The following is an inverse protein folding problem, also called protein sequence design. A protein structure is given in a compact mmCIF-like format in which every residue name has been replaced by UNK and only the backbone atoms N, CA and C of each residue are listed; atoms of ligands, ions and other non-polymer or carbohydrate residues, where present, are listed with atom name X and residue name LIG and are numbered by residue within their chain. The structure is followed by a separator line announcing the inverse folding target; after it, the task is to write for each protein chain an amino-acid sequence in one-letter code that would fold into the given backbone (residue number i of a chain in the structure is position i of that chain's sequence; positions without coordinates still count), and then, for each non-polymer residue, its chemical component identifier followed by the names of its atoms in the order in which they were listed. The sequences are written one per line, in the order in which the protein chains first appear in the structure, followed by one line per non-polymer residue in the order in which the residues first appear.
data_IF_930624152235
#
_entry.id   IF_930624152235
#
_cell.length_a   1.000
_cell.length_b   1.000
_cell.length_c   1.000
_cell.angle_alpha   90.00
_cell.angle_beta   90.00
_cell.angle_gamma   90.00
#
_symmetry.space_group_name_H-M   'P 1'
#
loop_
_entity.id
_entity.type
_entity.pdbx_description
1 polymer ?
#
# COMPACT_ATOMS: atom_id res chain seq x y z
N UNK A 1 -29.24 1.40 59.04
CA UNK A 1 -27.98 2.50 58.81
C UNK A 1 -27.17 1.58 57.84
N UNK A 2 -27.15 2.14 56.89
CA UNK A 2 -26.31 1.53 55.72
C UNK A 2 -24.98 2.23 55.22
N UNK A 3 -24.04 2.07 56.07
CA UNK A 3 -22.84 2.73 55.91
C UNK A 3 -22.49 2.63 54.54
N UNK A 4 -22.18 4.00 53.92
CA UNK A 4 -22.03 4.45 52.46
C UNK A 4 -20.38 3.92 52.77
N UNK A 5 -20.04 2.91 51.71
CA UNK A 5 -18.91 2.94 51.40
C UNK A 5 -17.92 4.11 50.60
N UNK A 6 -17.48 4.59 51.60
CA UNK A 6 -16.58 5.92 50.95
C UNK A 6 -15.58 5.46 49.74
N UNK A 7 -15.85 5.90 48.34
CA UNK A 7 -15.43 5.49 47.43
C UNK A 7 -14.11 5.97 47.64
N UNK A 8 -12.48 5.61 47.78
CA UNK A 8 -10.93 6.20 48.00
C UNK A 8 -10.59 6.68 47.19
N UNK A 9 -11.55 6.68 45.82
CA UNK A 9 -10.86 7.46 44.45
C UNK A 9 -11.76 8.93 44.18
N UNK A 10 -12.67 8.90 45.23
CA UNK A 10 -13.33 10.80 45.49
C UNK A 10 -12.44 11.77 45.97
N UNK A 11 -10.96 11.58 46.01
CA UNK A 11 -9.69 12.46 46.33
C UNK A 11 -9.81 13.52 45.45
N UNK A 12 -10.23 15.13 45.97
CA UNK A 12 -10.19 16.26 45.01
C UNK A 12 -8.71 16.13 44.75
N UNK A 13 -8.42 15.83 43.52
CA UNK A 13 -7.16 16.25 42.81
C UNK A 13 -6.85 15.85 41.46
N UNK A 14 -8.40 15.50 41.03
CA UNK A 14 -8.11 15.13 39.83
C UNK A 14 -7.70 15.69 38.30
N UNK A 15 -6.92 17.48 38.65
CA UNK A 15 -6.51 17.96 37.71
C UNK A 15 -4.66 17.74 37.69
N UNK A 16 -4.55 16.96 37.11
CA UNK A 16 -3.03 16.22 36.93
C UNK A 16 -3.04 17.57 35.84
N UNK A 17 -1.92 18.77 35.65
CA UNK A 17 -0.90 19.11 35.01
C UNK A 17 -0.60 18.97 33.89
N UNK A 18 -0.83 19.64 32.64
CA UNK A 18 -0.33 19.08 31.05
C UNK A 18 0.97 18.16 31.50
N UNK A 19 1.14 17.17 30.50
CA UNK A 19 2.27 16.55 30.54
C UNK A 19 3.86 17.42 30.10
N UNK A 20 3.56 18.50 29.49
CA UNK A 20 4.73 19.64 29.16
C UNK A 20 5.29 20.23 30.37
N UNK A 21 4.13 20.34 31.49
CA UNK A 21 4.64 21.15 32.40
C UNK A 21 5.17 20.37 34.00
N UNK A 22 4.66 18.92 33.94
CA UNK A 22 5.24 17.57 34.65
C UNK A 22 7.04 17.97 34.37
N UNK A 23 7.02 17.34 33.23
CA UNK A 23 8.26 17.14 32.80
C UNK A 23 9.33 18.30 32.57
N UNK A 24 8.63 19.12 32.65
CA UNK A 24 9.47 20.65 32.73
C UNK A 24 9.98 20.55 34.28
N UNK A 25 9.05 20.65 35.17
CA UNK A 25 9.49 20.73 36.60
C UNK A 25 10.56 19.53 37.02
N UNK A 26 9.82 17.99 36.94
CA UNK A 26 10.79 17.05 36.99
C UNK A 26 12.36 16.75 36.62
N UNK A 27 12.17 17.26 34.99
CA UNK A 27 13.43 17.61 34.41
C UNK A 27 14.14 18.82 34.49
N UNK A 28 14.22 19.78 35.86
CA UNK A 28 14.51 21.10 35.82
C UNK A 28 16.22 20.89 35.57
N UNK A 29 16.61 20.16 36.36
CA UNK A 29 18.07 20.02 36.64
C UNK A 29 18.81 19.90 35.43
N UNK A 30 18.09 18.51 34.23
CA UNK A 30 18.80 17.83 33.00
C UNK A 30 18.50 19.29 32.21
N UNK A 31 17.48 20.35 32.03
CA UNK A 31 17.16 21.56 31.12
C UNK A 31 18.07 22.87 31.34
N UNK A 32 18.05 23.16 32.84
CA UNK A 32 19.28 23.87 33.21
C UNK A 32 20.88 23.49 32.63
N UNK A 33 21.08 22.76 32.45
CA UNK A 33 22.07 22.19 31.70
C UNK A 33 22.94 22.79 30.02
N UNK A 34 21.58 22.66 30.08
CA UNK A 34 21.17 23.54 28.42
C UNK A 34 22.25 24.29 27.69
N UNK A 35 21.74 25.61 29.14
CA UNK A 35 22.02 26.93 28.89
C UNK A 35 23.61 27.35 28.94
N UNK A 36 24.33 26.67 30.03
CA UNK A 36 25.56 27.04 29.74
C UNK A 36 26.19 26.59 28.90
N UNK A 37 26.06 25.05 28.35
CA UNK A 37 26.70 25.04 26.80
C UNK A 37 26.34 25.59 25.44
N UNK A 38 24.59 25.87 25.31
CA UNK A 38 24.49 27.36 24.61
C UNK A 38 25.32 28.94 24.67
N UNK A 39 25.30 29.03 25.97
CA UNK A 39 26.43 29.83 26.24
C UNK A 39 27.87 29.99 26.12
N UNK A 40 28.51 28.59 25.89
CA UNK A 40 29.68 28.09 25.76
C UNK A 40 29.96 28.33 23.95
N UNK A 41 28.98 28.05 23.65
CA UNK A 41 28.73 27.82 21.77
C UNK A 41 28.13 28.86 21.21
N UNK A 42 27.84 30.48 21.67
CA UNK A 42 27.47 31.65 21.64
C UNK A 42 28.94 32.06 21.57
N UNK A 43 29.64 31.62 22.17
CA UNK A 43 31.19 32.66 22.43
C UNK A 43 32.26 31.93 21.84
N UNK A 44 32.11 30.43 20.82
CA UNK A 44 32.53 29.79 19.72
C UNK A 44 32.90 31.01 18.84
N UNK A 45 33.77 30.59 17.68
CA UNK A 45 34.42 30.87 16.71
C UNK A 45 33.21 30.54 15.50
N UNK A 46 32.70 31.74 14.99
CA UNK A 46 31.37 31.49 13.61
C UNK A 46 32.39 31.06 12.28
N UNK A 47 33.49 30.53 12.38
CA UNK A 47 34.16 29.43 11.04
C UNK A 47 35.42 29.05 11.27
N UNK A 48 35.62 27.82 11.35
CA UNK A 48 36.82 27.04 12.06
C UNK A 48 37.74 27.26 10.88
N UNK A 49 38.96 27.75 10.95
CA UNK A 49 40.04 28.36 10.35
C UNK A 49 41.37 27.40 10.71
N UNK A 50 41.53 26.96 11.63
CA UNK A 50 42.38 26.16 12.18
C UNK A 50 41.85 25.36 12.88
N UNK A 51 43.36 23.99 13.53
CA UNK A 51 43.07 23.10 14.28
C UNK A 51 42.61 23.56 15.64
N UNK A 52 43.41 24.69 16.43
CA UNK A 52 43.22 25.42 17.62
C UNK A 52 41.83 25.67 17.21
N UNK A 53 40.63 26.30 16.60
CA UNK A 53 39.48 26.70 16.79
C UNK A 53 38.79 24.84 17.18
N UNK A 54 39.33 24.33 15.97
CA UNK A 54 38.72 22.59 16.09
C UNK A 54 38.70 22.21 17.81
N UNK A 55 40.19 22.50 18.88
CA UNK A 55 40.18 22.30 19.78
C UNK A 55 39.20 22.77 20.63
N UNK A 56 38.77 24.35 20.05
CA UNK A 56 37.96 24.73 21.40
C UNK A 56 36.44 24.26 20.94
N UNK A 57 36.35 24.03 19.90
CA UNK A 57 34.81 23.71 19.80
C UNK A 57 34.92 21.92 20.21
N UNK A 58 35.61 21.37 19.49
CA UNK A 58 35.12 19.92 19.75
C UNK A 58 34.80 19.79 21.62
N UNK A 59 35.17 19.98 22.95
CA UNK A 59 34.58 20.06 23.99
C UNK A 59 32.77 20.40 24.12
N UNK A 60 32.97 21.61 23.50
CA UNK A 60 31.31 21.58 23.59
C UNK A 60 30.79 20.75 22.25
N UNK A 61 30.90 20.45 21.25
CA UNK A 61 30.26 19.74 20.41
C UNK A 61 30.07 17.91 21.50
N UNK A 62 31.03 17.83 21.87
CA UNK A 62 31.15 16.23 23.15
C UNK A 62 29.82 16.49 24.15
N UNK A 63 29.98 17.60 24.62
CA UNK A 63 28.91 17.93 25.80
C UNK A 63 27.24 18.21 25.65
N UNK A 64 27.65 18.51 24.53
CA UNK A 64 26.13 18.89 23.70
C UNK A 64 25.37 17.41 23.37
N UNK A 65 26.36 16.47 22.84
CA UNK A 65 25.99 15.28 22.44
C UNK A 65 25.79 14.71 23.56
N UNK A 66 26.43 14.48 24.48
CA UNK A 66 26.49 13.71 25.58
C UNK A 66 24.73 14.48 26.44
N UNK A 67 24.51 15.24 26.33
CA UNK A 67 23.57 15.97 26.86
C UNK A 67 21.73 15.70 26.17
N UNK A 68 22.38 15.56 24.46
CA UNK A 68 20.91 15.00 23.96
C UNK A 68 21.03 13.67 23.95
N UNK A 69 21.93 12.61 24.52
CA UNK A 69 21.73 11.60 24.24
C UNK A 69 21.33 10.86 25.83
N UNK A 70 21.49 11.84 26.72
CA UNK A 70 20.55 11.58 28.24
C UNK A 70 19.43 11.84 28.19
N UNK A 71 18.95 13.08 27.25
CA UNK A 71 17.42 13.83 27.52
C UNK A 71 17.03 12.66 26.32
N UNK A 72 17.50 11.93 25.21
CA UNK A 72 16.84 10.83 24.41
C UNK A 72 16.21 9.80 25.01
N UNK A 73 17.48 9.22 25.91
CA UNK A 73 17.39 8.62 26.89
C UNK A 73 16.24 8.19 27.91
N UNK A 74 16.12 9.30 28.49
CA UNK A 74 15.08 9.91 29.66
C UNK A 74 13.48 10.12 28.69
N UNK A 75 13.83 10.62 27.82
CA UNK A 75 12.58 10.79 26.56
C UNK A 75 11.84 9.22 26.71
N UNK A 76 12.80 8.21 26.16
CA UNK A 76 12.57 7.00 26.26
C UNK A 76 11.84 6.33 26.92
N UNK A 77 12.84 6.61 28.28
CA UNK A 77 12.17 5.96 29.47
C UNK A 77 10.39 6.63 29.87
N UNK A 78 10.53 7.72 29.77
CA UNK A 78 9.40 8.29 30.08
C UNK A 78 8.41 8.02 28.99
N UNK A 79 8.72 8.00 27.55
CA UNK A 79 7.36 7.74 26.74
C UNK A 79 7.00 5.67 26.80
N UNK A 80 7.96 5.62 27.30
CA UNK A 80 8.00 3.32 27.55
C UNK A 80 6.55 2.97 28.40
N UNK A 81 5.95 3.52 29.20
CA UNK A 81 4.59 3.13 30.00
C UNK A 81 3.55 3.45 29.26
N UNK A 82 4.00 4.34 28.33
CA UNK A 82 2.46 4.55 27.50
C UNK A 82 2.84 3.74 26.21
N UNK A 83 3.97 3.39 25.49
CA UNK A 83 4.07 2.79 24.63
C UNK A 83 3.75 1.42 24.79
N UNK A 84 4.17 1.08 25.91
CA UNK A 84 3.49 -0.45 26.63
C UNK A 84 2.14 -0.52 26.49
N UNK A 85 1.36 0.18 27.61
CA UNK A 85 -0.12 0.43 27.36
C UNK A 85 -0.80 0.41 26.14
N UNK A 86 -0.15 1.49 24.85
CA UNK A 86 -0.54 1.29 23.99
C UNK A 86 -0.32 -0.14 23.00
N UNK A 87 0.92 -0.98 23.27
CA UNK A 87 0.74 -2.03 22.52
C UNK A 87 0.35 -3.16 23.65
N UNK A 88 -0.22 -3.17 24.73
CA UNK A 88 -1.05 -4.08 25.48
C UNK A 88 -2.67 -4.11 24.99
N UNK A 89 -3.24 -3.08 24.67
CA UNK A 89 -4.26 -2.37 24.20
C UNK A 89 -4.09 -2.57 22.71
N UNK A 90 -3.59 -2.80 21.69
CA UNK A 90 -3.34 -3.60 20.73
C UNK A 90 -2.96 -4.87 20.72
N UNK A 91 -2.38 -5.69 21.29
CA UNK A 91 -2.15 -6.73 21.68
C UNK A 91 -3.53 -7.49 21.96
N UNK A 92 -4.54 -7.18 22.45
CA UNK A 92 -5.66 -7.09 22.85
C UNK A 92 -6.77 -7.69 22.09
N UNK A 93 -6.86 -6.06 20.84
CA UNK A 93 -7.78 -6.15 19.54
C UNK A 93 -7.25 -6.76 18.47
N UNK A 94 -5.65 -6.83 18.43
CA UNK A 94 -5.23 -6.97 16.99
C UNK A 94 -6.30 -8.68 16.98
N UNK A 95 -5.59 -9.84 17.76
CA UNK A 95 -6.07 -10.96 17.33
C UNK A 95 -7.71 -11.15 17.45
N UNK A 96 -8.46 -10.08 17.78
CA UNK A 96 -10.10 -9.72 17.74
C UNK A 96 -10.14 -9.64 16.13
N UNK A 97 -9.63 -8.49 15.77
CA UNK A 97 -9.70 -7.80 14.34
C UNK A 97 -8.98 -9.06 13.42
N UNK A 98 -7.95 -9.82 13.35
CA UNK A 98 -7.26 -10.54 12.88
C UNK A 98 -8.33 -12.16 12.40
N UNK A 99 -8.66 -12.52 13.49
CA UNK A 99 -10.06 -13.45 13.22
C UNK A 99 -10.96 -12.94 12.75
N UNK A 100 -11.37 -11.83 12.57
CA UNK A 100 -12.76 -11.19 11.89
C UNK A 100 -12.29 -11.01 10.46
N UNK A 101 -10.92 -10.73 10.08
CA UNK A 101 -10.25 -10.28 8.97
C UNK A 101 -10.38 -12.04 8.32
N UNK A 102 -9.30 -12.95 8.72
CA UNK A 102 -9.55 -14.05 8.55
C UNK A 102 -11.10 -15.13 7.98
N UNK A 103 -12.07 -14.69 8.76
CA UNK A 103 -13.46 -14.71 8.23
C UNK A 103 -14.01 -14.41 7.05
N UNK A 104 -13.61 -12.81 6.92
CA UNK A 104 -14.15 -12.17 5.78
C UNK A 104 -13.25 -12.47 4.65
N UNK A 105 -11.57 -12.74 4.82
CA UNK A 105 -10.66 -13.30 3.99
C UNK A 105 -11.57 -14.72 3.34
N UNK A 106 -11.61 -15.58 3.74
CA UNK A 106 -12.23 -16.76 3.73
C UNK A 106 -13.63 -16.78 3.08
N UNK A 107 -14.70 -15.89 3.28
CA UNK A 107 -15.40 -15.86 2.41
C UNK A 107 -15.48 -14.94 1.37
N UNK A 108 -14.64 -14.30 0.85
CA UNK A 108 -14.26 -13.35 0.05
C UNK A 108 -13.62 -14.03 -1.00
N UNK A 109 -12.99 -14.95 -0.65
CA UNK A 109 -12.12 -15.97 -1.65
C UNK A 109 -13.29 -17.06 -2.48
N UNK A 110 -14.02 -17.41 -0.93
CA UNK A 110 -14.78 -18.36 -1.93
C UNK A 110 -15.98 -17.86 -2.92
N UNK A 111 -16.68 -16.47 -2.42
CA UNK A 111 -17.22 -15.94 -3.29
C UNK A 111 -16.21 -15.25 -4.49
N UNK A 112 -15.18 -15.23 -4.34
CA UNK A 112 -14.15 -14.80 -6.07
C UNK A 112 -14.25 -15.93 -6.40
N UNK A 113 -14.08 -17.32 -6.47
CA UNK A 113 -14.33 -18.42 -6.55
C UNK A 113 -15.24 -19.06 -7.45
N UNK A 114 -16.67 -18.53 -6.31
CA UNK A 114 -17.66 -18.99 -7.33
C UNK A 114 -18.24 -17.61 -8.58
N UNK A 115 -17.80 -16.28 -8.18
CA UNK A 115 -18.20 -15.56 -9.33
C UNK A 115 -17.28 -15.51 -10.63
N UNK A 116 -16.19 -16.13 -10.58
CA UNK A 116 -15.24 -16.29 -11.43
C UNK A 116 -15.72 -17.67 -12.73
N UNK A 117 -15.97 -19.14 -11.56
CA UNK A 117 -16.49 -19.76 -11.87
C UNK A 117 -18.10 -20.04 -13.01
N UNK A 118 -19.07 -18.80 -12.01
CA UNK A 118 -20.31 -18.07 -12.92
C UNK A 118 -20.12 -17.53 -13.82
N UNK A 119 -19.10 -16.62 -14.29
CA UNK A 119 -18.84 -15.54 -15.40
C UNK A 119 -18.54 -16.87 -16.53
N UNK A 120 -17.50 -17.72 -15.90
CA UNK A 120 -16.85 -18.42 -17.11
C UNK A 120 -18.12 -19.31 -17.51
N UNK A 121 -18.77 -20.11 -16.22
CA UNK A 121 -19.91 -20.95 -17.24
C UNK A 121 -21.02 -19.76 -18.13
N UNK A 122 -21.39 -19.36 -17.70
CA UNK A 122 -22.41 -18.02 -18.31
C UNK A 122 -21.72 -17.70 -19.86
N UNK A 123 -20.20 -17.54 -19.87
CA UNK A 123 -19.48 -16.96 -21.09
C UNK A 123 -19.55 -18.58 -21.96
N UNK A 124 -19.19 -19.35 -21.35
CA UNK A 124 -19.53 -20.66 -22.37
C UNK A 124 -21.08 -21.16 -22.90
N UNK A 125 -21.90 -20.78 -22.02
CA UNK A 125 -22.90 -20.66 -22.32
C UNK A 125 -23.88 -19.89 -23.59
N UNK A 126 -23.60 -18.70 -23.41
CA UNK A 126 -23.31 -17.61 -24.16
C UNK A 126 -22.93 -17.76 -25.82
N UNK A 127 -21.36 -18.31 -25.77
CA UNK A 127 -20.48 -18.72 -26.48
C UNK A 127 -21.47 -19.51 -27.52
N UNK A 128 -21.82 -20.59 -27.06
CA UNK A 128 -22.23 -22.03 -27.90
C UNK A 128 -23.55 -21.69 -28.12
N UNK A 129 -24.87 -20.64 -27.78
CA UNK A 129 -25.72 -20.21 -28.20
C UNK A 129 -25.64 -19.62 -29.51
N UNK A 130 -24.31 -18.34 -29.27
CA UNK A 130 -23.79 -17.64 -30.32
C UNK A 130 -23.44 -18.28 -31.59
N UNK A 131 -22.72 -19.63 -31.36
CA UNK A 131 -22.02 -20.16 -32.15
C UNK A 131 -23.22 -21.30 -32.87
N UNK A 132 -24.42 -21.76 -32.15
CA UNK A 132 -25.31 -22.14 -32.26
C UNK A 132 -26.14 -21.66 -33.41
N UNK A 133 -26.26 -20.39 -33.22
CA UNK A 133 -27.25 -19.24 -33.76
C UNK A 133 -26.44 -19.23 -35.61
N UNK A 134 -25.58 -19.01 -35.15
CA UNK A 134 -24.27 -18.57 -36.55
C UNK A 134 -24.57 -20.00 -37.80
N UNK A 135 -23.92 -21.15 -36.98
CA UNK A 135 -24.46 -21.90 -37.95
C UNK A 135 -25.76 -22.02 -38.57
N UNK A 136 -26.66 -21.82 -37.24
CA UNK A 136 -28.42 -21.50 -38.36
C UNK A 136 -28.17 -20.99 -39.26
N UNK A 137 -28.04 -19.79 -38.90
CA UNK A 137 -28.18 -18.94 -39.82
C UNK A 137 -27.14 -18.93 -41.36
N UNK A 138 -26.18 -19.32 -41.18
CA UNK A 138 -24.91 -20.34 -42.12
C UNK A 138 -25.34 -20.86 -43.36
N UNK A 139 -26.73 -22.24 -42.39
CA UNK A 139 -27.61 -23.37 -43.28
C UNK A 139 -28.59 -22.43 -43.89
N UNK A 140 -29.30 -21.57 -43.20
CA UNK A 140 -30.45 -20.94 -43.72
C UNK A 140 -29.90 -19.66 -44.98
N UNK A 141 -28.99 -19.09 -44.88
CA UNK A 141 -28.84 -18.73 -45.84
C UNK A 141 -28.40 -19.07 -47.10
N UNK A 142 -27.58 -20.51 -46.94
CA UNK A 142 -27.09 -21.22 -48.39
C UNK A 142 -28.49 -21.83 -48.81
N UNK A 143 -29.54 -21.96 -48.01
CA UNK A 143 -30.88 -22.81 -48.25
C UNK A 143 -31.69 -21.68 -49.20
N UNK A 144 -31.53 -20.17 -48.89
CA UNK A 144 -31.95 -19.67 -49.77
C UNK A 144 -31.22 -18.82 -50.80
N UNK A 145 -30.34 -18.95 -51.04
CA UNK A 145 -29.40 -18.90 -52.32
C UNK A 145 -29.57 -19.97 -53.01
N UNK A 146 -29.83 -21.03 -52.43
CA UNK A 146 -30.47 -22.67 -53.69
C UNK A 146 -31.59 -22.79 -54.11
N UNK A 147 -32.84 -21.55 -53.38
CA UNK A 147 -34.11 -21.65 -53.71
C UNK A 147 -34.02 -21.13 -55.12
N UNK A 148 -35.14 -21.67 -55.83
CA UNK A 148 -35.33 -21.54 -57.52
C UNK A 148 -36.62 -21.05 -57.92
N UNK A 149 -38.32 -20.17 -56.76
CA UNK A 149 -39.09 -20.16 -56.86
C UNK A 149 -39.13 -18.92 -56.38
N UNK A 150 -39.38 -17.44 -57.17
CA UNK A 150 -39.15 -16.30 -56.43
C UNK A 150 -40.29 -16.18 -55.10
N UNK A 151 -41.95 -17.17 -55.26
CA UNK A 151 -42.06 -16.97 -53.92
C UNK A 151 -41.74 -17.35 -52.69
N UNK A 152 -41.11 -18.80 -52.77
CA UNK A 152 -40.18 -18.96 -51.83
C UNK A 152 -38.59 -18.53 -51.78
N UNK A 153 -38.25 -17.75 -52.44
CA UNK A 153 -36.95 -17.08 -52.75
C UNK A 153 -37.49 -16.16 -51.43
N UNK A 154 -38.61 -15.28 -51.10
CA UNK A 154 -38.38 -13.76 -50.21
C UNK A 154 -38.75 -14.27 -49.37
N UNK A 155 -39.60 -15.57 -48.88
CA UNK A 155 -39.68 -16.36 -47.49
C UNK A 155 -38.68 -16.82 -46.84
N UNK A 156 -37.64 -17.07 -47.92
CA UNK A 156 -36.70 -17.79 -47.07
C UNK A 156 -35.54 -16.80 -46.95
N UNK A 157 -35.40 -15.38 -47.75
CA UNK A 157 -34.75 -14.50 -47.06
C UNK A 157 -35.11 -13.25 -45.58
N UNK A 158 -36.30 -13.90 -45.88
CA UNK A 158 -36.76 -13.17 -44.56
C UNK A 158 -36.52 -14.14 -43.59
N UNK A 159 -36.67 -15.16 -42.84
CA UNK A 159 -36.17 -16.56 -42.36
C UNK A 159 -34.41 -15.95 -41.98
N UNK A 160 -33.82 -15.56 -43.41
CA UNK A 160 -32.22 -16.11 -42.88
C UNK A 160 -32.02 -14.61 -42.36
N UNK A 161 -32.67 -13.41 -42.39
CA UNK A 161 -32.21 -11.91 -42.02
C UNK A 161 -33.03 -12.21 -40.49
N UNK A 162 -34.30 -12.75 -40.61
CA UNK A 162 -34.08 -12.98 -38.91
C UNK A 162 -33.45 -13.64 -37.96
N UNK A 163 -33.07 -14.75 -38.41
CA UNK A 163 -31.63 -15.40 -37.72
C UNK A 163 -30.30 -14.82 -38.14
N UNK A 164 -29.94 -13.76 -38.84
CA UNK A 164 -29.30 -13.02 -38.90
C UNK A 164 -28.84 -12.12 -37.58
N UNK A 165 -30.21 -11.61 -37.42
CA UNK A 165 -30.44 -10.32 -36.10
C UNK A 165 -30.18 -10.96 -34.87
N UNK A 166 -30.69 -12.54 -34.75
CA UNK A 166 -30.66 -13.19 -33.47
C UNK A 166 -29.59 -13.22 -33.38
N UNK A 167 -28.47 -14.40 -34.33
CA UNK A 167 -27.02 -14.29 -34.49
C UNK A 167 -26.23 -12.88 -33.54
N UNK A 168 -26.20 -11.80 -34.30
CA UNK A 168 -25.84 -10.93 -33.98
C UNK A 168 -25.99 -9.98 -32.82
N UNK A 169 -26.80 -10.66 -31.76
CA UNK A 169 -27.67 -10.13 -30.76
C UNK A 169 -27.05 -11.22 -29.82
N UNK A 170 -26.82 -12.31 -30.47
CA UNK A 170 -26.24 -13.79 -29.29
C UNK A 170 -24.90 -12.99 -29.28
N UNK A 171 -23.76 -12.84 -30.44
CA UNK A 171 -22.77 -12.65 -30.32
C UNK A 171 -22.51 -11.04 -29.35
N UNK A 172 -23.45 -10.24 -29.04
CA UNK A 172 -23.04 -8.85 -28.42
C UNK A 172 -23.66 -9.03 -26.96
N UNK A 173 -24.27 -10.15 -26.84
CA UNK A 173 -24.95 -11.17 -25.63
C UNK A 173 -23.23 -11.75 -24.99
N UNK A 174 -22.83 -12.62 -25.86
CA UNK A 174 -21.35 -13.14 -25.33
C UNK A 174 -20.47 -12.24 -25.08
N UNK A 175 -19.52 -11.11 -25.73
CA UNK A 175 -19.25 -10.17 -25.98
C UNK A 175 -19.13 -9.81 -24.33
N UNK A 176 -20.21 -9.66 -23.89
CA UNK A 176 -20.49 -8.92 -22.29
C UNK A 176 -19.17 -9.11 -21.60
N UNK A 177 -19.25 -7.53 -20.47
CA UNK A 177 -17.93 -7.40 -19.86
C UNK A 177 -18.49 -8.38 -18.55
N UNK A 178 -17.15 -8.88 -17.60
CA UNK A 178 -17.22 -9.56 -16.55
C UNK A 178 -18.40 -9.13 -15.39
N UNK A 179 -17.96 -7.49 -16.06
CA UNK A 179 -18.70 -6.54 -14.52
C UNK A 179 -19.91 -6.62 -14.73
N UNK A 180 -20.67 -6.82 -15.74
CA UNK A 180 -21.99 -7.27 -15.92
C UNK A 180 -22.60 -8.25 -15.82
N UNK A 181 -22.01 -9.41 -16.09
CA UNK A 181 -22.31 -10.51 -15.93
C UNK A 181 -22.17 -11.27 -14.19
N UNK A 182 -21.39 -10.52 -13.51
CA UNK A 182 -20.75 -10.45 -11.95
C UNK A 182 -21.71 -9.55 -11.08
N UNK A 183 -22.85 -8.96 -11.65
CA UNK A 183 -23.62 -7.99 -10.80
C UNK A 183 -24.58 -9.22 -10.08
N UNK A 184 -25.05 -8.89 -8.52
CA UNK A 184 -25.89 -9.45 -8.18
C UNK A 184 -26.52 -8.42 -6.91
N UNK A 185 -27.52 -8.45 -6.73
CA UNK A 185 -27.96 -7.74 -5.49
C UNK A 185 -28.61 -9.42 -4.34
N UNK A 186 -27.88 -9.07 -3.37
CA UNK A 186 -28.65 -10.49 -2.39
C UNK A 186 -30.69 -9.54 -1.63
N UNK A 187 -30.86 -10.86 -1.04
CA UNK A 187 -32.14 -10.61 -0.65
C UNK A 187 -31.89 -9.96 0.34
N UNK A 188 -30.84 -9.33 1.29
CA UNK A 188 -30.84 -8.37 2.19
C UNK A 188 -29.92 -6.81 1.89
N UNK A 189 -30.31 -6.68 0.72
CA UNK A 189 -29.90 -5.71 -0.38
C UNK A 189 -28.55 -5.52 -0.06
N UNK A 190 -27.69 -6.42 0.30
CA UNK A 190 -26.43 -6.14 0.14
C UNK A 190 -25.80 -6.54 -1.61
N UNK A 191 -25.51 -5.29 -2.43
CA UNK A 191 -24.85 -5.25 -3.42
C UNK A 191 -22.78 -6.12 -3.71
N UNK A 192 -23.24 -7.52 -4.31
CA UNK A 192 -22.28 -8.09 -5.25
C UNK A 192 -21.65 -7.15 -6.40
N UNK A 193 -20.72 -7.21 -6.81
CA UNK A 193 -19.95 -7.00 -7.99
C UNK A 193 -18.73 -7.71 -7.96
N UNK A 194 -18.13 -8.03 -9.50
CA UNK A 194 -16.65 -7.75 -10.00
C UNK A 194 -15.89 -6.89 -10.06
N UNK A 195 -14.45 -6.84 -9.79
CA UNK A 195 -14.00 -6.28 -10.80
C UNK A 195 -12.48 -7.11 -11.25
N UNK A 196 -12.55 -6.56 -12.31
CA UNK A 196 -11.61 -7.06 -13.45
C UNK A 196 -9.95 -6.44 -13.14
N UNK A 197 -8.95 -7.45 -12.32
CA UNK A 197 -7.36 -6.92 -12.34
C UNK A 197 -6.53 -7.33 -13.67
N UNK A 198 -5.72 -6.87 -14.09
CA UNK A 198 -4.54 -7.20 -14.69
C UNK A 198 -3.61 -7.55 -13.36
N UNK A 199 -3.18 -8.79 -13.63
CA UNK A 199 -1.72 -9.84 -13.15
C UNK A 199 -0.78 -10.39 -13.88
N UNK A 200 0.37 -10.31 -13.42
CA UNK A 200 1.11 -10.79 -14.17
C UNK A 200 2.04 -11.99 -13.19
N UNK A 201 2.48 -13.03 -14.09
CA UNK A 201 3.58 -13.84 -13.36
C UNK A 201 4.82 -13.93 -13.99
N UNK A 202 6.14 -13.58 -13.59
CA UNK A 202 7.45 -13.92 -13.98
C UNK A 202 7.39 -15.55 -14.27
N UNK A 203 7.67 -15.56 -15.53
CA UNK A 203 7.92 -16.95 -15.78
C UNK A 203 9.97 -17.45 -15.57
N UNK A 204 10.25 -15.95 -16.30
CA UNK A 204 11.60 -15.84 -16.36
C UNK A 204 12.15 -14.11 -16.17
N UNK A 205 13.21 -14.30 -15.02
CA UNK A 205 13.47 -13.06 -14.58
C UNK A 205 14.68 -12.08 -15.46
N UNK A 206 15.51 -13.28 -15.97
CA UNK A 206 16.33 -12.45 -16.96
C UNK A 206 16.17 -12.29 -18.19
N UNK A 207 15.02 -12.62 -18.74
CA UNK A 207 14.15 -12.65 -19.80
C UNK A 207 13.81 -10.94 -19.61
N UNK A 208 13.16 -10.72 -18.92
CA UNK A 208 12.80 -9.20 -18.67
C UNK A 208 13.20 -7.86 -18.88
N UNK A 209 13.24 -7.07 -19.98
CA UNK A 209 13.80 -6.26 -20.43
C UNK A 209 13.71 -4.98 -19.51
N UNK A 210 14.13 -4.78 -18.42
CA UNK A 210 14.34 -3.06 -17.84
C UNK A 210 14.70 -2.47 -18.42
N UNK A 211 14.89 -2.23 -19.61
CA UNK A 211 15.04 -0.97 -20.15
C UNK A 211 13.35 -0.04 -20.61
N UNK A 212 12.39 -1.34 -21.31
CA UNK A 212 11.11 -0.90 -20.93
C UNK A 212 10.61 -0.36 -19.56
N UNK A 213 10.75 -1.33 -18.57
CA UNK A 213 10.14 -0.41 -17.01
C UNK A 213 11.00 0.61 -16.68
N UNK A 214 11.90 1.15 -17.33
CA UNK A 214 12.73 2.83 -16.93
C UNK A 214 11.67 3.35 -16.68
N UNK A 215 10.89 3.78 -17.43
CA UNK A 215 9.56 4.55 -17.36
C UNK A 215 8.42 4.80 -15.77
N UNK A 216 8.73 3.21 -15.71
CA UNK A 216 7.76 3.08 -14.48
C UNK A 216 8.43 2.93 -13.34
N UNK A 217 10.25 3.18 -13.18
CA UNK A 217 10.43 2.72 -11.81
C UNK A 217 10.88 4.44 -11.21
N UNK A 218 10.17 4.07 -10.04
CA UNK A 218 10.83 5.66 -9.40
C UNK A 218 12.37 5.95 -8.93
N UNK A 219 12.14 7.68 -9.01
CA UNK A 219 13.65 8.22 -8.76
C UNK A 219 14.14 7.37 -7.70
N UNK A 220 13.72 6.97 -6.46
CA UNK A 220 13.91 6.87 -5.12
C UNK A 220 14.02 5.06 -5.24
N UNK A 221 13.88 3.85 -6.08
CA UNK A 221 14.19 2.99 -5.85
C UNK A 221 15.81 2.45 -7.14
N UNK A 222 16.00 3.79 -8.03
CA UNK A 222 17.23 3.61 -8.82
C UNK A 222 18.28 4.45 -7.64
N UNK A 223 17.94 5.41 -7.20
CA UNK A 223 18.69 5.60 -6.12
C UNK A 223 19.59 5.30 -4.74
N UNK A 224 18.55 4.06 -4.69
CA UNK A 224 18.60 3.07 -2.97
C UNK A 224 19.90 1.99 -4.57
N UNK A 225 19.45 1.86 -5.31
CA UNK A 225 20.47 0.99 -5.92
C UNK A 225 21.88 1.26 -6.12
N UNK A 226 21.93 2.56 -6.74
CA UNK A 226 22.87 3.49 -6.88
C UNK A 226 23.87 3.68 -5.74
N UNK A 227 22.92 3.98 -4.37
CA UNK A 227 23.55 3.87 -3.34
C UNK A 227 24.21 2.81 -2.58
N UNK A 228 23.47 1.46 -3.06
CA UNK A 228 24.16 0.36 -2.50
C UNK A 228 25.33 -0.27 -3.63
N UNK A 229 24.97 0.33 -4.84
CA UNK A 229 26.26 0.09 -5.83
C UNK A 229 27.41 1.03 -5.18
N UNK A 230 27.53 2.51 -4.96
CA UNK A 230 28.82 3.08 -5.08
C UNK A 230 29.14 2.72 -3.56
N UNK A 231 27.84 2.25 -2.44
CA UNK A 231 28.84 1.36 -0.97
C UNK A 231 29.17 0.31 -1.22
N UNK A 232 29.64 -0.62 -2.20
CA UNK A 232 30.46 -2.04 -2.35
C UNK A 232 31.45 -1.12 -3.39
N UNK A 233 30.94 -0.86 -4.07
CA UNK A 233 32.52 -0.28 -5.63
C UNK A 233 33.34 1.10 -4.79
N UNK A 234 32.96 1.51 -4.24
CA UNK A 234 33.49 2.84 -3.62
C UNK A 234 33.75 3.89 -4.91
N UNK A 235 35.30 4.24 -4.77
CA UNK A 235 35.74 5.28 -5.97
C UNK A 235 35.63 4.46 -7.24
N UNK A 236 35.23 3.23 -7.85
CA UNK A 236 35.17 2.36 -8.72
C UNK A 236 33.79 2.39 -9.47
N UNK A 237 32.82 3.07 -9.13
CA UNK A 237 31.69 3.55 -9.65
C UNK A 237 31.61 3.53 -11.27
N UNK A 238 32.11 2.82 -11.78
CA UNK A 238 31.72 2.39 -13.90
C UNK A 238 30.61 3.31 -14.58
N UNK A 239 29.66 3.70 -13.23
CA UNK A 239 28.48 4.08 -14.02
C UNK A 239 28.14 5.26 -14.85
N UNK A 240 27.87 4.99 -16.02
CA UNK A 240 27.26 6.38 -16.48
C UNK A 240 26.24 7.14 -15.89
N UNK A 241 27.28 8.58 -15.81
CA UNK A 241 25.95 9.60 -15.41
C UNK A 241 26.11 9.57 -13.13
N UNK A 242 26.59 8.75 -12.80
CA UNK A 242 26.92 8.56 -11.39
C UNK A 242 28.37 9.06 -11.11
N UNK A 243 28.83 10.09 -10.61
CA UNK A 243 30.10 10.19 -10.01
C UNK A 243 30.10 10.03 -8.46
N UNK A 244 31.37 9.06 -8.00
CA UNK A 244 31.33 8.72 -6.33
C UNK A 244 32.32 9.56 -6.27
N UNK A 245 32.60 10.42 -5.08
CA UNK A 245 32.86 11.32 -4.14
C UNK A 245 33.44 10.72 -3.25
N UNK A 246 34.25 11.00 -2.52
CA UNK A 246 34.69 10.47 -0.63
C UNK A 246 34.09 11.59 -0.06
N UNK A 247 33.49 11.59 0.73
CA UNK A 247 32.89 12.63 1.54
C UNK A 247 33.62 12.35 3.11
N UNK A 248 34.06 13.51 3.67
CA UNK A 248 35.22 13.12 4.81
C UNK A 248 33.98 14.29 5.83
N UNK A 249 33.40 13.52 7.27
CA UNK A 249 33.15 14.25 8.25
C UNK A 249 33.76 13.85 9.39
N UNK A 250 33.95 14.46 9.89
CA UNK A 250 34.57 14.89 10.99
C UNK A 250 33.49 14.21 12.31
N UNK A 251 34.04 13.27 13.41
CA UNK A 251 33.47 12.65 13.80
C UNK A 251 33.82 12.92 15.28
N UNK A 252 33.40 13.17 16.70
CA UNK A 252 34.26 13.71 17.70
C UNK A 252 33.16 12.80 18.68
N UNK A 253 34.63 11.97 19.51
CA UNK A 253 34.59 11.45 20.71
C UNK A 253 34.99 11.74 21.74
N UNK A 254 34.87 11.10 22.74
CA UNK A 254 35.53 11.07 24.44
C UNK A 254 35.77 9.91 24.39
#
# INVERSE_FOLDING_TARGET
MNVAAENERAVIGGNNPPIPEVLAAQYADLISKIEPIAERANALPKKIQSDQDLETVAPVIVDANELSKKLEATRKIEKEPHLSAGREVDAFFNPLVDRLDRIADTFEELSTSYQREKIARERREREAEAARLREAEEKKRAEAEKAKRPDTVERKHDEADELSLQAAQAEEKAAAANKDLGRMQTATGVKVGVRTTWDFRITDYEAIPLEKLRPYLKREHVEQAIRSFVKIQKGSTGLAGVEAFEDVSTNFRR
#
